data_IF_308288771478
#
_entry.id   IF_308288771478
#
_cell.length_a   1.000
_cell.length_b   1.000
_cell.length_c   1.000
_cell.angle_alpha   90.00
_cell.angle_beta   90.00
_cell.angle_gamma   90.00
#
_symmetry.space_group_name_H-M   'P 1'
#
loop_
_entity.id
_entity.type
_entity.pdbx_description
1 polymer ?
#
# COMPACT_ATOMS: atom_id res chain seq x y z
N UNK A 1 16.19 1.03 -8.86
CA UNK A 1 16.26 0.90 -7.24
C UNK A 1 15.90 2.34 -6.64
N UNK A 2 14.45 2.55 -5.79
CA UNK A 2 14.01 3.34 -5.42
C UNK A 2 14.58 3.90 -4.29
N UNK A 3 15.18 5.13 -4.27
CA UNK A 3 15.59 5.89 -3.23
C UNK A 3 14.15 6.60 -2.02
N UNK A 4 14.13 5.95 -0.93
CA UNK A 4 13.29 6.39 0.13
C UNK A 4 13.17 7.60 0.27
N UNK A 5 14.64 8.52 0.00
CA UNK A 5 15.24 9.95 0.60
C UNK A 5 14.10 10.64 -0.59
N UNK A 6 14.74 9.97 -2.28
CA UNK A 6 14.14 10.99 -3.35
C UNK A 6 13.47 10.06 -3.88
N UNK A 7 11.46 9.93 -4.19
CA UNK A 7 11.00 9.09 -4.69
C UNK A 7 10.79 9.75 -6.18
N UNK A 8 11.17 9.12 -6.86
CA UNK A 8 11.28 9.35 -8.33
C UNK A 8 9.76 8.35 -8.99
N UNK A 9 8.86 9.90 -9.30
CA UNK A 9 7.88 9.09 -9.91
C UNK A 9 8.18 8.55 -11.25
N UNK A 10 9.32 8.74 -12.17
CA UNK A 10 9.31 7.71 -13.10
C UNK A 10 9.49 6.15 -12.48
N UNK A 11 9.73 6.36 -11.43
CA UNK A 11 9.99 4.88 -10.85
C UNK A 11 7.94 3.82 -11.14
N UNK A 12 7.36 4.57 -11.01
CA UNK A 12 5.82 3.99 -11.11
C UNK A 12 5.07 3.97 -12.43
N UNK A 13 4.28 3.73 -12.49
CA UNK A 13 3.15 3.80 -13.72
C UNK A 13 2.17 3.76 -12.81
N UNK A 14 1.49 5.22 -13.32
CA UNK A 14 -0.11 5.73 -12.54
C UNK A 14 -1.20 4.71 -13.15
N UNK A 15 -1.99 3.70 -12.40
CA UNK A 15 -3.21 3.41 -12.75
C UNK A 15 -4.63 3.68 -12.09
N UNK A 16 -5.68 3.32 -13.15
CA UNK A 16 -6.95 4.04 -12.49
C UNK A 16 -7.87 2.91 -12.64
N UNK A 17 -8.57 2.23 -11.95
CA UNK A 17 -9.48 0.78 -12.66
C UNK A 17 -9.93 -0.03 -11.31
N UNK A 18 -10.94 -0.91 -11.94
CA UNK A 18 -11.45 -1.49 -10.76
C UNK A 18 -10.09 -2.59 -9.81
N UNK A 19 -9.23 -3.23 -10.95
CA UNK A 19 -8.46 -4.18 -10.70
C UNK A 19 -7.01 -3.36 -10.70
N UNK A 20 -6.33 -3.79 -9.97
CA UNK A 20 -4.83 -3.20 -10.15
C UNK A 20 -4.15 -4.88 -10.39
N UNK A 21 -3.32 -5.05 -11.13
CA UNK A 21 -2.62 -5.88 -11.54
C UNK A 21 -1.12 -5.79 -10.99
N UNK A 22 -0.44 -6.92 -9.77
CA UNK A 22 1.05 -6.36 -9.37
C UNK A 22 1.72 -7.08 -10.22
N UNK A 23 2.86 -6.80 -10.54
CA UNK A 23 3.92 -7.65 -11.87
C UNK A 23 4.66 -8.80 -10.54
N UNK A 24 5.26 -9.69 -10.93
CA UNK A 24 5.67 -10.66 -10.05
C UNK A 24 6.73 -10.14 -9.44
N UNK A 25 6.83 -10.54 -8.08
CA UNK A 25 8.37 -9.72 -6.94
C UNK A 25 8.40 -8.01 -7.37
N UNK A 26 7.36 -7.65 -7.40
CA UNK A 26 7.27 -5.93 -7.84
C UNK A 26 6.25 -5.78 -6.21
N UNK A 27 5.81 -4.51 -6.32
CA UNK A 27 4.76 -3.76 -5.60
C UNK A 27 4.02 -2.53 -5.57
N UNK A 28 2.48 -2.47 -5.32
CA UNK A 28 2.19 -1.36 -5.83
C UNK A 28 1.78 -0.36 -4.61
N UNK A 29 1.10 0.90 -4.70
CA UNK A 29 1.04 2.27 -3.93
C UNK A 29 -0.73 2.00 -3.76
N UNK A 30 -1.22 2.70 -3.40
CA UNK A 30 -2.68 3.16 -3.12
C UNK A 30 -2.96 3.52 -1.73
N UNK A 31 -4.42 4.34 -1.90
CA UNK A 31 -4.84 5.02 -0.97
C UNK A 31 -5.98 4.35 -0.09
N UNK A 32 -6.05 4.17 0.52
CA UNK A 32 -7.84 4.19 1.11
C UNK A 32 -8.98 5.09 0.92
N UNK A 33 -9.92 4.79 0.74
CA UNK A 33 -11.18 5.57 0.64
C UNK A 33 -11.50 6.47 1.84
N UNK A 34 -11.31 5.50 3.06
CA UNK A 34 -11.43 6.09 4.25
C UNK A 34 -10.36 7.56 4.98
N UNK A 35 -10.93 8.54 4.93
CA UNK A 35 -10.17 9.23 5.97
C UNK A 35 -10.26 8.95 7.27
N UNK A 36 -9.02 8.98 8.54
CA UNK A 36 -8.79 8.55 9.61
C UNK A 36 -8.51 10.19 10.28
N UNK A 37 -8.57 10.58 11.65
CA UNK A 37 -8.21 11.38 12.21
C UNK A 37 -8.06 10.61 13.56
N UNK A 38 -6.94 10.50 14.18
CA UNK A 38 -6.51 9.76 15.08
C UNK A 38 -6.45 10.08 16.25
N UNK A 39 -6.85 10.21 17.52
CA UNK A 39 -6.89 10.98 18.49
C UNK A 39 -5.47 11.16 19.09
N UNK A 40 -5.00 11.65 20.00
CA UNK A 40 -3.28 11.65 20.36
C UNK A 40 -3.52 10.40 21.34
N UNK A 41 -4.49 9.98 22.15
CA UNK A 41 -4.38 8.69 23.32
C UNK A 41 -4.74 7.43 22.65
N UNK A 42 -4.91 7.31 21.17
CA UNK A 42 -5.01 6.01 20.31
C UNK A 42 -4.05 5.67 19.38
N UNK A 43 -3.48 4.69 19.27
CA UNK A 43 -2.46 3.70 18.33
C UNK A 43 -3.64 3.13 17.44
N UNK A 44 -3.02 3.37 16.52
CA UNK A 44 -3.79 1.43 15.52
C UNK A 44 -2.59 0.69 14.83
N UNK A 45 -3.20 -0.32 14.37
CA UNK A 45 -2.11 -1.19 13.74
C UNK A 45 -3.51 -1.53 12.59
N UNK A 46 -2.36 -1.72 10.79
CA UNK A 46 -3.32 -2.51 10.52
C UNK A 46 -2.64 -3.74 9.62
N UNK A 47 -3.82 -4.70 9.34
CA UNK A 47 -3.07 -6.17 9.16
C UNK A 47 -3.83 -6.45 7.49
N UNK A 48 -2.66 -7.11 7.23
CA UNK A 48 -3.78 -8.00 5.69
C UNK A 48 -4.38 -8.86 5.89
N UNK A 49 -5.40 -8.45 4.80
CA UNK A 49 -6.88 -9.58 4.85
C UNK A 49 -6.31 -11.30 4.28
N UNK A 50 -6.66 -12.29 4.98
CA UNK A 50 -5.97 -13.29 4.78
C UNK A 50 -6.73 -13.86 3.15
N UNK A 51 -7.36 -13.07 2.46
CA UNK A 51 -7.82 -13.40 1.00
C UNK A 51 -5.92 -12.98 0.40
N UNK A 52 -5.78 -12.16 0.38
CA UNK A 52 -4.37 -11.65 0.22
C UNK A 52 -3.50 -12.04 0.58
N UNK A 53 -3.27 -12.31 1.73
CA UNK A 53 -2.10 -13.19 2.33
C UNK A 53 -2.01 -14.50 1.77
N UNK A 54 -2.94 -15.63 1.79
CA UNK A 54 -3.33 -16.87 1.47
C UNK A 54 -2.99 -16.51 -0.44
N UNK A 55 -2.81 -15.38 -0.83
CA UNK A 55 -2.31 -15.34 -2.33
C UNK A 55 -0.87 -14.85 -2.76
N UNK A 56 -0.23 -14.54 -1.64
CA UNK A 56 1.10 -14.71 -1.24
C UNK A 56 1.82 -12.71 -1.58
N UNK A 57 0.11 -11.78 -0.94
CA UNK A 57 0.29 -10.57 -1.05
C UNK A 57 0.12 -10.03 0.34
N UNK A 58 1.65 -9.21 0.74
CA UNK A 58 2.08 -8.66 1.86
C UNK A 58 1.47 -7.45 2.12
N UNK A 59 0.88 -6.83 2.77
CA UNK A 59 0.19 -5.48 3.00
C UNK A 59 1.30 -4.64 4.20
N UNK A 60 1.56 -3.49 3.78
CA UNK A 60 2.61 -3.12 4.71
C UNK A 60 2.08 -1.73 4.67
N UNK A 61 1.77 -1.41 6.20
CA UNK A 61 1.16 -0.20 6.11
C UNK A 61 1.47 0.36 7.69
N UNK A 62 2.15 1.65 7.62
CA UNK A 62 2.41 2.26 9.08
C UNK A 62 1.50 3.64 8.92
N UNK A 63 0.35 3.64 10.63
CA UNK A 63 -0.41 4.44 10.74
C UNK A 63 -0.14 5.82 10.88
#
# INVERSE_FOLDING_TARGET
IVDPKNFDEKSFVDFKGDVCIIPPNSFALARTMEYFRIPRSVLTICLGKSTYARCGIIVNVTP
#
